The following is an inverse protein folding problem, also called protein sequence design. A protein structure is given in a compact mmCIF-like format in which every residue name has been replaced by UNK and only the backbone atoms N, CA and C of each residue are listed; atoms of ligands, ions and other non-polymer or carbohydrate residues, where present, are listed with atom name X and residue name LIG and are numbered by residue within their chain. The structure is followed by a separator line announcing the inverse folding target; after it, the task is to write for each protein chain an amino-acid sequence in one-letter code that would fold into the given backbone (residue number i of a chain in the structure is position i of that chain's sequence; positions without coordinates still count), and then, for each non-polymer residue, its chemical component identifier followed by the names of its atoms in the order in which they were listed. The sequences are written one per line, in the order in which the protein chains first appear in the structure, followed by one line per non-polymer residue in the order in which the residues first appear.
data_IF_778112558837
#
_entry.id   IF_778112558837
#
_cell.length_a   1.000
_cell.length_b   1.000
_cell.length_c   1.000
_cell.angle_alpha   90.00
_cell.angle_beta   90.00
_cell.angle_gamma   90.00
#
_symmetry.space_group_name_H-M   'P 1'
#
loop_
_entity.id
_entity.type
_entity.pdbx_description
1 polymer ?
#
# COMPACT_ATOMS: atom_id res chain seq x y z
N UNK A 1 -10.17 25.13 2.65
CA UNK A 1 -9.69 23.98 3.46
C UNK A 1 -7.95 24.14 4.09
N UNK A 2 -7.75 24.96 5.39
CA UNK A 2 -6.77 25.11 6.14
C UNK A 2 -5.83 23.51 6.20
N UNK A 3 -4.87 23.34 4.87
CA UNK A 3 -3.70 21.92 5.44
C UNK A 3 -3.10 22.73 6.80
N UNK A 4 -3.55 21.83 7.70
CA UNK A 4 -2.64 22.22 8.62
C UNK A 4 -1.27 21.26 8.39
N UNK A 5 -0.26 21.86 7.71
CA UNK A 5 0.75 21.46 7.09
C UNK A 5 1.58 20.47 8.39
N UNK A 6 1.86 19.72 8.16
CA UNK A 6 2.20 18.78 9.17
C UNK A 6 3.79 18.63 9.10
N UNK A 7 4.19 19.65 10.11
CA UNK A 7 5.49 19.72 9.89
C UNK A 7 6.46 18.50 10.07
N UNK A 8 6.84 17.49 9.59
CA UNK A 8 7.69 16.35 9.94
C UNK A 8 8.49 16.12 9.15
N UNK A 9 9.97 16.03 10.16
CA UNK A 9 11.50 15.86 9.33
C UNK A 9 10.94 14.75 8.60
N UNK A 10 12.28 14.42 8.03
CA UNK A 10 12.29 13.22 6.92
C UNK A 10 12.15 12.18 7.43
N UNK A 11 10.87 11.30 7.34
CA UNK A 11 10.54 9.73 7.67
C UNK A 11 10.80 8.66 7.04
N UNK A 12 10.84 7.44 7.45
CA UNK A 12 11.26 6.04 6.94
C UNK A 12 9.59 5.42 7.32
N UNK A 13 9.11 4.87 6.18
CA UNK A 13 7.84 4.00 6.57
C UNK A 13 8.51 2.53 6.35
N UNK A 14 8.04 1.99 7.14
CA UNK A 14 8.41 0.36 7.45
C UNK A 14 6.61 -0.43 7.62
N UNK A 15 6.59 -0.89 6.68
CA UNK A 15 5.55 -2.06 6.15
C UNK A 15 5.33 -3.09 7.72
N UNK A 16 5.15 -3.10 8.70
CA UNK A 16 4.57 -4.41 9.60
C UNK A 16 4.92 -5.65 9.21
N UNK A 17 2.84 -5.29 8.72
CA UNK A 17 2.51 -6.89 8.14
C UNK A 17 1.27 -6.23 6.98
N UNK A 18 1.10 -7.28 6.49
CA UNK A 18 -0.32 -7.14 5.44
C UNK A 18 -1.09 -8.05 5.41
N UNK A 19 -1.99 -8.12 5.71
CA UNK A 19 -3.29 -9.25 5.37
C UNK A 19 -4.02 -8.98 4.91
N UNK A 20 -5.20 -10.48 4.43
CA UNK A 20 -6.35 -10.34 3.75
C UNK A 20 -7.25 -9.94 4.85
N UNK A 21 -8.48 -8.93 4.87
CA UNK A 21 -9.48 -8.74 5.81
C UNK A 21 -10.12 -10.20 6.10
N UNK A 22 -10.75 -10.45 7.28
CA UNK A 22 -11.12 -11.14 8.29
C UNK A 22 -12.38 -12.27 7.19
N UNK A 23 -13.25 -11.23 6.73
CA UNK A 23 -14.01 -11.44 5.71
C UNK A 23 -14.31 -11.95 4.46
N UNK A 24 -13.29 -12.99 4.29
CA UNK A 24 -12.80 -13.26 3.34
C UNK A 24 -14.22 -13.93 2.21
N UNK A 25 -15.31 -14.34 3.00
CA UNK A 25 -16.57 -14.45 1.99
C UNK A 25 -17.22 -13.59 1.31
N UNK A 26 -16.56 -12.37 1.22
CA UNK A 26 -17.25 -10.98 0.19
C UNK A 26 -16.52 -10.84 -1.30
N UNK A 27 -15.39 -11.39 -1.03
CA UNK A 27 -14.08 -10.84 -2.07
C UNK A 27 -14.14 -12.23 -3.63
N UNK A 28 -13.92 -11.69 -4.41
CA UNK A 28 -13.82 -12.49 -5.26
C UNK A 28 -12.60 -12.66 -5.58
N UNK A 29 -12.14 -11.92 -5.26
CA UNK A 29 -10.17 -12.73 -5.43
C UNK A 29 -9.38 -12.87 -4.30
N UNK A 30 -9.07 -14.48 -4.44
CA UNK A 30 -8.11 -15.18 -4.01
C UNK A 30 -6.62 -14.66 -4.23
N UNK A 31 -5.77 -14.09 -3.24
CA UNK A 31 -4.61 -13.74 -3.46
C UNK A 31 -3.45 -14.37 -2.03
N UNK A 32 -2.39 -14.30 -2.23
CA UNK A 32 -1.27 -14.33 -1.40
C UNK A 32 0.04 -13.28 -0.96
N UNK A 33 0.19 -13.22 0.34
CA UNK A 33 1.35 -12.38 0.21
C UNK A 33 2.54 -12.95 1.24
N UNK A 34 3.51 -12.79 1.42
CA UNK A 34 4.56 -12.95 2.37
C UNK A 34 5.65 -12.13 2.56
N UNK A 35 5.45 -11.27 4.31
CA UNK A 35 6.66 -10.54 4.13
C UNK A 35 7.82 -11.15 4.84
N UNK A 36 8.97 -10.85 4.63
CA UNK A 36 10.06 -11.65 5.43
C UNK A 36 10.93 -10.38 5.49
N UNK A 37 11.04 -10.10 6.90
CA UNK A 37 12.02 -8.87 7.48
C UNK A 37 13.33 -9.93 7.67
N UNK A 38 14.66 -9.31 7.83
CA UNK A 38 15.81 -9.91 7.53
C UNK A 38 16.34 -8.66 8.49
N UNK A 39 16.29 -7.66 8.18
CA UNK A 39 16.88 -6.39 9.32
C UNK A 39 16.15 -5.38 9.22
N UNK A 40 16.50 -4.07 9.45
CA UNK A 40 16.04 -2.99 9.76
C UNK A 40 16.19 -1.69 8.51
N UNK A 41 17.37 -2.52 7.63
CA UNK A 41 17.34 -2.04 5.78
C UNK A 41 16.65 -2.73 5.06
N UNK A 42 16.27 -3.95 4.94
CA UNK A 42 16.22 -5.01 4.08
C UNK A 42 14.85 -6.17 4.60
N UNK A 43 14.10 -5.94 3.42
CA UNK A 43 12.90 -6.84 3.74
C UNK A 43 12.30 -7.53 2.57
N UNK A 44 12.02 -8.33 2.17
CA UNK A 44 11.41 -9.13 1.06
C UNK A 44 9.88 -9.26 0.95
N UNK A 45 9.59 -8.73 -0.34
CA UNK A 45 8.14 -8.95 -0.16
C UNK A 45 7.72 -10.24 -1.57
N UNK A 46 6.88 -11.49 -1.54
CA UNK A 46 6.16 -12.18 -2.52
C UNK A 46 5.04 -12.17 -2.47
N UNK A 47 4.58 -11.97 -3.47
CA UNK A 47 3.06 -12.35 -4.08
C UNK A 47 2.64 -12.86 -4.88
N UNK A 48 1.52 -13.40 -4.66
CA UNK A 48 0.62 -14.44 -5.90
C UNK A 48 -0.81 -13.81 -5.65
N UNK A 49 -1.21 -13.43 -7.33
CA UNK A 49 -2.77 -13.45 -7.19
C UNK A 49 -3.06 -13.78 -8.80
N UNK A 50 -4.36 -14.58 -9.00
CA UNK A 50 -5.12 -14.61 -10.03
C UNK A 50 -5.89 -13.91 -10.22
N UNK A 51 -5.89 -12.77 -11.31
CA UNK A 51 -7.04 -11.74 -11.38
C UNK A 51 -7.94 -12.25 -12.20
N UNK A 52 -9.41 -12.69 -12.04
CA UNK A 52 -10.42 -13.66 -12.23
C UNK A 52 -10.95 -12.66 -13.80
N UNK A 53 -10.71 -11.01 -13.61
CA UNK A 53 -11.30 -10.25 -15.09
C UNK A 53 -10.03 -8.89 -14.72
N UNK A 54 -10.58 -8.59 -15.65
CA UNK A 54 -9.65 -7.18 -16.12
C UNK A 54 -9.40 -6.41 -15.01
N UNK A 55 -8.67 -5.84 -14.31
CA UNK A 55 -8.84 -4.69 -13.30
C UNK A 55 -8.09 -3.50 -13.97
N UNK A 56 -9.15 -2.58 -14.17
CA UNK A 56 -9.67 -1.51 -15.13
C UNK A 56 -10.49 -0.42 -13.88
N UNK A 57 -10.84 0.83 -15.12
CA UNK A 57 -11.25 2.16 -14.01
C UNK A 57 -12.69 1.83 -13.86
N UNK A 58 -13.60 0.69 -14.18
CA UNK A 58 -14.48 0.22 -13.63
C UNK A 58 -14.63 -0.20 -12.41
N UNK A 59 -13.55 -0.25 -11.56
CA UNK A 59 -12.95 -0.94 -10.10
C UNK A 59 -13.35 0.43 -9.54
N UNK A 60 -13.54 0.37 -8.68
CA UNK A 60 -13.46 1.79 -7.48
C UNK A 60 -12.46 1.21 -5.83
N UNK A 61 -11.88 2.10 -5.66
CA UNK A 61 -10.72 2.03 -3.88
C UNK A 61 -11.58 2.73 -3.12
N UNK A 62 -11.92 2.28 -2.21
CA UNK A 62 -11.41 2.99 -0.82
C UNK A 62 -10.47 2.58 0.03
N UNK A 63 -10.04 3.55 0.97
CA UNK A 63 -8.89 3.47 1.91
C UNK A 63 -9.62 3.94 2.72
N UNK A 64 -9.28 3.53 4.52
CA UNK A 64 -9.52 4.32 5.12
C UNK A 64 -8.60 3.94 6.57
N UNK A 65 -7.73 4.61 6.95
CA UNK A 65 -6.06 4.78 7.48
C UNK A 65 -7.13 5.26 8.89
N UNK A 66 -6.46 3.84 10.02
CA UNK A 66 -6.49 4.27 11.79
C UNK A 66 -5.11 4.53 12.14
N UNK A 67 -5.17 5.41 13.42
CA UNK A 67 -3.62 5.39 14.11
C UNK A 67 -3.91 4.93 15.47
N UNK A 68 -2.73 4.75 15.42
CA UNK A 68 -2.11 3.75 16.96
C UNK A 68 -2.71 4.46 18.00
N UNK A 69 -3.50 4.68 18.76
CA UNK A 69 -3.26 5.62 20.17
C UNK A 69 -4.01 4.70 21.43
N UNK A 70 -2.96 4.95 22.48
CA UNK A 70 -3.48 4.20 23.87
C UNK A 70 -3.53 2.93 23.87
N UNK A 71 -2.84 1.66 22.45
CA UNK A 71 -3.51 0.76 22.13
C UNK A 71 -4.17 0.14 21.42
N UNK A 72 -5.10 1.02 21.25
CA UNK A 72 -6.04 1.15 20.24
C UNK A 72 -6.09 1.86 18.75
N UNK A 73 -6.37 1.19 17.97
CA UNK A 73 -7.18 1.70 16.41
C UNK A 73 -8.34 3.00 16.37
N UNK A 74 -7.38 3.90 16.14
CA UNK A 74 -8.60 5.14 16.30
C UNK A 74 -8.84 4.77 14.63
N UNK A 75 -10.19 4.58 14.47
CA UNK A 75 -10.80 5.13 13.21
C UNK A 75 -10.70 6.44 12.79
N UNK A 76 -10.99 6.98 11.10
CA UNK A 76 -11.30 8.26 10.35
C UNK A 76 -10.22 9.02 10.56
N UNK A 77 -8.95 8.35 10.85
CA UNK A 77 -7.38 9.27 10.64
C UNK A 77 -7.69 10.13 9.05
N UNK A 78 -7.69 9.25 8.24
CA UNK A 78 -7.98 9.49 6.90
C UNK A 78 -8.71 8.50 5.81
N UNK A 79 -9.52 9.33 5.18
CA UNK A 79 -10.73 8.50 4.31
C UNK A 79 -10.42 8.69 2.95
N UNK A 80 -10.07 7.83 2.05
CA UNK A 80 -10.41 8.23 0.16
C UNK A 80 -11.02 7.23 -0.14
N UNK A 81 -11.94 7.86 -0.81
CA UNK A 81 -12.83 7.19 -1.46
C UNK A 81 -12.40 7.62 -3.67
N UNK A 82 -11.95 6.82 -4.56
CA UNK A 82 -11.71 7.18 -5.78
C UNK A 82 -11.99 6.00 -6.57
N UNK A 83 -12.89 6.76 -7.77
CA UNK A 83 -13.56 6.02 -8.81
C UNK A 83 -12.17 5.86 -9.89
N UNK A 84 -12.52 4.61 -10.20
CA UNK A 84 -11.36 4.17 -11.69
C UNK A 84 -9.71 4.00 -10.80
N UNK A 85 -10.08 2.83 -10.72
CA UNK A 85 -8.33 2.25 -10.07
C UNK A 85 -7.56 2.74 -10.74
N UNK A 86 -7.38 2.42 -12.45
CA UNK A 86 -6.24 2.60 -12.94
C UNK A 86 -5.70 4.33 -12.58
N UNK A 87 -6.60 4.89 -12.90
CA UNK A 87 -6.56 6.15 -13.17
C UNK A 87 -5.89 6.56 -11.44
N UNK A 88 -6.47 6.53 -10.46
CA UNK A 88 -5.94 6.66 -9.39
C UNK A 88 -4.72 6.10 -9.18
N UNK A 89 -4.38 5.19 -9.90
CA UNK A 89 -3.04 3.95 -9.74
C UNK A 89 -1.90 4.95 -10.57
N UNK A 90 -2.09 5.49 -11.02
CA UNK A 90 -1.08 6.48 -12.02
C UNK A 90 -1.24 7.41 -11.36
N UNK A 91 -2.28 8.27 -11.01
CA UNK A 91 -2.07 10.00 -9.77
C UNK A 91 -1.43 9.36 -8.44
N UNK A 92 -1.85 8.76 -7.67
CA UNK A 92 -0.96 8.53 -6.58
C UNK A 92 -0.06 7.46 -6.36
N UNK A 93 -0.07 6.47 -6.90
CA UNK A 93 1.09 5.01 -6.70
C UNK A 93 1.53 4.97 -7.98
N UNK A 94 1.84 5.54 -9.01
CA UNK A 94 2.40 5.00 -10.10
C UNK A 94 3.87 4.31 -10.24
N UNK A 95 4.65 5.58 -9.32
CA UNK A 95 6.01 5.39 -9.00
C UNK A 95 5.96 3.53 -8.16
N UNK A 96 5.16 3.39 -7.44
CA UNK A 96 5.26 1.86 -7.02
C UNK A 96 4.88 0.49 -7.75
N UNK A 97 4.00 0.64 -8.80
CA UNK A 97 3.18 0.49 -9.51
C UNK A 97 4.27 -0.12 -10.54
N UNK A 98 5.01 1.12 -11.34
CA UNK A 98 6.10 0.94 -12.40
C UNK A 98 7.13 -0.03 -11.72
N UNK A 99 7.64 0.13 -10.90
CA UNK A 99 8.84 -0.68 -9.93
C UNK A 99 8.39 -1.76 -9.90
N UNK A 100 6.93 -2.34 -9.10
CA UNK A 100 6.60 -3.53 -9.33
C UNK A 100 6.39 -4.35 -10.43
N UNK A 101 5.94 -3.86 -11.16
CA UNK A 101 5.51 -4.30 -12.53
C UNK A 101 6.89 -4.63 -13.45
N UNK A 102 8.12 -3.63 -13.51
CA UNK A 102 9.44 -3.68 -14.01
C UNK A 102 9.78 -5.07 -13.22
N UNK A 103 10.04 -5.43 -11.90
CA UNK A 103 10.31 -6.58 -11.07
C UNK A 103 9.86 -7.97 -11.45
N UNK A 104 8.85 -7.75 -12.19
CA UNK A 104 8.02 -8.94 -12.58
C UNK A 104 8.46 -9.21 -14.01
N UNK A 105 9.11 -8.69 -14.49
CA UNK A 105 9.31 -8.37 -16.18
C UNK A 105 8.57 -8.12 -17.08
N UNK A 106 7.32 -7.16 -16.00
CA UNK A 106 6.23 -6.97 -16.63
C UNK A 106 6.12 -5.24 -17.41
N UNK A 107 5.64 -5.00 -18.50
CA UNK A 107 5.57 -3.62 -18.76
C UNK A 107 4.23 -3.27 -17.32
N UNK A 108 4.73 -1.84 -17.03
CA UNK A 108 3.12 -0.84 -15.99
C UNK A 108 2.44 -0.66 -17.21
N UNK A 109 1.59 -0.93 -16.99
CA UNK A 109 0.51 -0.83 -17.81
C UNK A 109 -1.19 -1.20 -17.01
N UNK A 110 -1.85 -0.46 -17.04
CA UNK A 110 -3.16 -0.76 -16.72
C UNK A 110 -4.26 -0.35 -17.63
N UNK A 111 -5.40 -0.45 -17.58
CA UNK A 111 -5.74 -1.82 -17.18
C UNK A 111 -4.69 -3.06 -17.00
N UNK A 112 -5.12 -4.06 -16.16
CA UNK A 112 -3.96 -5.25 -15.81
C UNK A 112 -5.06 -6.54 -15.99
N UNK A 113 -4.63 -6.64 -17.19
CA UNK A 113 -5.68 -8.28 -18.01
C UNK A 113 -5.72 -9.22 -16.98
N UNK A 114 -6.91 -9.81 -17.05
CA UNK A 114 -7.13 -11.35 -16.23
C UNK A 114 -5.57 -11.89 -16.85
N UNK A 115 -5.28 -12.56 -15.33
CA UNK A 115 -4.28 -13.90 -15.24
C UNK A 115 -3.34 -14.26 -13.76
N UNK A 116 -2.21 -14.93 -14.48
CA UNK A 116 -1.87 -15.09 -12.75
C UNK A 116 -0.66 -14.17 -13.19
N UNK A 117 -0.47 -13.56 -11.35
CA UNK A 117 0.51 -12.52 -11.32
C UNK A 117 1.58 -12.77 -10.29
N UNK A 118 2.46 -12.96 -9.99
CA UNK A 118 3.55 -13.62 -9.03
C UNK A 118 4.59 -12.63 -8.97
N UNK A 119 5.05 -12.18 -8.12
CA UNK A 119 6.26 -11.56 -7.46
C UNK A 119 6.73 -12.58 -6.25
N UNK A 120 8.38 -12.29 -6.56
CA UNK A 120 8.94 -13.37 -5.35
C UNK A 120 10.36 -12.72 -5.02
N UNK A 121 10.22 -12.66 -3.61
CA UNK A 121 11.35 -12.05 -2.84
C UNK A 121 11.83 -10.62 -3.35
N UNK A 122 11.09 -9.42 -3.71
CA UNK A 122 10.98 -7.98 -4.18
C UNK A 122 11.74 -7.57 -2.45
N UNK A 123 12.94 -6.76 -2.79
CA UNK A 123 13.51 -5.58 -2.15
C UNK A 123 12.05 -4.51 -2.12
N UNK A 124 11.62 -4.45 -0.94
CA UNK A 124 10.18 -3.30 -0.98
C UNK A 124 10.72 -2.16 -0.03
N UNK A 125 11.68 -2.73 0.74
CA UNK A 125 12.45 -1.31 1.49
C UNK A 125 12.54 -0.09 0.63
N UNK A 126 13.74 -1.06 0.00
CA UNK A 126 14.20 0.57 -1.31
C UNK A 126 13.21 0.89 -2.03
N UNK A 127 11.70 0.47 -2.15
CA UNK A 127 10.74 1.11 -2.78
C UNK A 127 10.28 1.93 -1.92
N UNK A 128 9.85 1.83 -0.95
CA UNK A 128 9.22 2.54 0.01
C UNK A 128 9.56 3.82 1.19
N UNK A 129 11.12 3.68 0.86
CA UNK A 129 11.62 4.48 1.28
C UNK A 129 11.89 6.34 0.44
N UNK A 130 11.22 5.81 -0.81
CA UNK A 130 11.03 6.92 -1.64
C UNK A 130 9.58 7.92 -1.28
N UNK A 131 9.10 7.20 -0.97
CA UNK A 131 7.38 8.01 -0.76
C UNK A 131 7.42 9.34 0.23
N UNK A 132 6.85 10.35 0.10
CA UNK A 132 6.57 11.11 1.19
C UNK A 132 6.43 11.19 2.28
N UNK A 133 7.28 10.67 3.30
CA UNK A 133 6.47 11.24 4.70
C UNK A 133 6.19 12.11 5.42
N UNK A 134 6.16 13.14 4.79
CA UNK A 134 5.57 14.45 5.22
C UNK A 134 3.83 14.21 5.15
N UNK A 135 3.01 13.36 4.72
CA UNK A 135 1.69 13.50 4.52
C UNK A 135 1.08 12.80 6.34
N UNK A 136 2.02 11.90 6.88
CA UNK A 136 1.18 11.61 8.08
C UNK A 136 2.44 11.60 9.32
N UNK A 137 1.79 12.02 10.27
CA UNK A 137 3.05 12.24 11.65
C UNK A 137 3.62 10.71 12.01
N UNK A 138 4.64 10.67 12.74
CA UNK A 138 5.47 9.79 13.14
C UNK A 138 4.22 8.93 13.92
N UNK A 139 4.69 7.62 14.07
CA UNK A 139 3.29 6.56 14.49
C UNK A 139 2.74 5.37 13.69
N UNK A 140 2.48 4.28 14.41
CA UNK A 140 1.92 3.28 13.83
C UNK A 140 0.24 3.60 12.97
N UNK A 141 0.07 3.15 12.29
CA UNK A 141 -0.71 3.05 11.29
C UNK A 141 -1.46 1.66 10.75
N UNK A 142 -2.42 1.22 10.56
CA UNK A 142 -3.19 0.61 9.99
C UNK A 142 -4.37 1.18 8.62
N UNK A 143 -4.01 0.59 7.52
CA UNK A 143 -4.80 1.14 6.39
C UNK A 143 -5.96 -0.17 5.98
N UNK A 144 -6.88 0.35 5.69
CA UNK A 144 -7.67 -0.74 5.07
C UNK A 144 -8.29 -0.54 3.76
N UNK A 145 -8.02 -1.28 3.17
CA UNK A 145 -8.16 -1.36 1.64
C UNK A 145 -8.92 -2.17 0.80
N UNK A 146 -10.65 -1.83 -0.16
CA UNK A 146 -11.58 -2.33 -0.37
C UNK A 146 -11.31 -1.58 -2.02
N UNK A 147 -11.49 -2.97 -2.62
CA UNK A 147 -11.34 -2.75 -4.12
C UNK A 147 -12.73 -3.22 -4.42
N UNK A 148 -13.88 -2.18 -5.30
CA UNK A 148 -15.02 -3.06 -5.45
C UNK A 148 -14.96 -3.00 -7.18
N UNK A 149 -16.04 -3.68 -7.52
CA UNK A 149 -16.42 -3.98 -8.87
C UNK A 149 -17.58 -3.14 -9.31
N UNK A 150 -18.14 -3.02 -10.65
CA UNK A 150 -19.05 -1.93 -11.08
C UNK A 150 -20.43 -2.56 -10.70
N UNK A 151 -20.28 -3.60 -9.91
CA UNK A 151 -21.95 -3.33 -9.21
C UNK A 151 -22.14 -3.64 -7.88
N UNK A 152 -20.34 -2.47 -7.12
CA UNK A 152 -20.82 -1.55 -6.20
C UNK A 152 -19.95 -3.48 -5.12
N UNK A 153 -19.69 -4.49 -5.49
CA UNK A 153 -19.43 -5.72 -4.75
C UNK A 153 -17.67 -6.09 -4.24
N UNK A 154 -17.76 -6.47 -3.37
CA UNK A 154 -16.27 -6.45 -2.82
C UNK A 154 -15.42 -7.43 -3.71
N UNK A 155 -14.60 -6.56 -4.38
CA UNK A 155 -13.45 -7.83 -5.40
C UNK A 155 -12.18 -7.88 -4.52
N UNK A 156 -11.65 -7.22 -4.17
CA UNK A 156 -10.35 -7.55 -3.30
C UNK A 156 -10.54 -6.10 -1.84
N UNK A 157 -10.27 -7.64 -0.72
CA UNK A 157 -9.49 -6.46 0.63
C UNK A 157 -7.98 -6.76 0.85
N UNK A 158 -7.68 -5.79 1.74
CA UNK A 158 -6.09 -6.28 2.40
C UNK A 158 -6.07 -5.15 3.39
N UNK A 159 -5.47 -5.38 4.41
CA UNK A 159 -5.24 -4.45 5.32
C UNK A 159 -3.62 -4.47 5.45
N UNK A 160 -3.02 -3.20 5.81
CA UNK A 160 -1.51 -2.56 5.82
C UNK A 160 -1.49 -2.13 7.13
N UNK A 161 -0.34 -2.67 7.76
CA UNK A 161 -0.19 -2.70 8.94
C UNK A 161 1.57 -1.36 8.72
N UNK A 162 1.69 -0.16 9.06
CA UNK A 162 2.73 0.24 8.83
C UNK A 162 3.01 1.18 9.86
N UNK A 163 4.18 2.09 10.41
CA UNK A 163 5.12 2.80 11.21
C UNK A 163 5.70 4.08 10.33
N UNK A 164 5.46 4.59 10.65
CA UNK A 164 6.96 5.99 10.04
C UNK A 164 7.45 6.66 11.53
N UNK A 165 8.96 6.46 11.36
CA UNK A 165 9.81 6.69 12.28
C UNK A 165 10.42 7.48 11.41
N UNK A 166 11.27 8.63 12.33
CA UNK A 166 12.12 9.27 11.82
C UNK A 166 13.17 8.87 11.67
N UNK A 167 13.38 9.35 10.17
CA UNK A 167 15.07 9.32 9.67
C UNK A 167 16.33 9.24 10.75
N UNK A 168 17.50 8.21 11.08
CA UNK A 168 18.70 8.24 11.75
C UNK A 168 19.17 9.54 11.50
N UNK A 169 19.35 10.33 11.55
CA UNK A 169 20.92 11.53 11.73
C UNK A 169 22.14 10.75 11.37
N UNK A 170 22.67 10.31 10.32
CA UNK A 170 23.85 9.59 9.88
C UNK A 170 24.73 10.86 10.26
N UNK A 171 26.22 10.22 10.88
CA UNK A 171 27.58 11.47 10.79
C UNK A 171 27.78 12.54 9.67
N UNK A 172 27.45 11.41 8.31
CA UNK A 172 27.63 12.62 7.09
C UNK A 172 26.41 13.66 6.70
N UNK A 173 25.42 13.43 7.24
CA UNK A 173 24.47 14.39 7.14
C UNK A 173 24.43 15.53 8.17
N UNK A 174 25.57 15.91 9.10
CA UNK A 174 25.79 16.74 9.76
C UNK A 174 26.64 17.56 8.48
N UNK A 175 25.88 18.97 8.31
CA UNK A 175 26.85 20.19 7.51
C UNK A 175 26.83 19.85 5.62
#
# INVERSE_FOLDING_TARGET
MIFHKIINGPGDIWVEFVERCPNKREADLEWYIRLQKYNRSYATVSFNATLPYEFSDDLSISIAVFSKSNGAWKPNFYNFNFKGLCHSLREYNWYIFSDIAKSMNAKPQCPLPKGLYKLTNLDYMSKVSKLPSSVLPYGKFKAEGNIFNKHHKLAVCFDVYFAISPKKITRKNRL
#
